data_IF_475797048479
#
_entry.id   IF_475797048479
#
_cell.length_a   1.000
_cell.length_b   1.000
_cell.length_c   1.000
_cell.angle_alpha   90.00
_cell.angle_beta   90.00
_cell.angle_gamma   90.00
#
_symmetry.space_group_name_H-M   'P 1'
#
loop_
_entity.id
_entity.type
_entity.pdbx_description
1 polymer ?
#
# COMPACT_ATOMS: atom_id res chain seq x y z
N UNK A 1 4.72 -17.22 -5.46
CA UNK A 1 3.64 -15.94 -5.91
C UNK A 1 2.96 -15.47 -5.29
N UNK A 2 3.30 -14.85 -4.57
CA UNK A 2 2.87 -13.82 -3.10
C UNK A 2 2.44 -12.44 -3.64
N UNK A 3 1.24 -11.65 -2.80
CA UNK A 3 1.10 -10.44 -3.39
C UNK A 3 1.23 -9.80 -1.55
N UNK A 4 1.92 -8.78 -1.23
CA UNK A 4 2.11 -7.70 -0.54
C UNK A 4 1.02 -6.92 -0.29
N UNK A 5 0.31 -6.41 0.70
CA UNK A 5 -0.57 -5.33 0.73
C UNK A 5 -0.15 -4.53 1.60
N UNK A 6 0.50 -3.37 1.25
CA UNK A 6 0.62 -2.39 2.50
C UNK A 6 -0.54 -1.51 2.78
N UNK A 7 -0.26 -1.65 4.12
CA UNK A 7 -1.66 -1.08 5.12
C UNK A 7 -1.42 -0.50 6.43
N UNK A 8 -2.29 0.42 6.83
CA UNK A 8 -2.17 1.16 7.85
C UNK A 8 -2.54 0.74 9.76
N UNK A 9 -1.60 0.30 10.77
CA UNK A 9 -2.09 -0.08 11.56
C UNK A 9 -2.71 0.79 12.45
N UNK A 10 -3.51 0.22 12.86
CA UNK A 10 -4.55 0.22 14.30
C UNK A 10 -4.38 -0.73 15.38
N UNK A 11 -4.97 -0.29 16.17
CA UNK A 11 -4.96 -1.19 18.32
C UNK A 11 -6.33 -2.16 17.53
N UNK A 12 -7.43 -1.87 16.58
CA UNK A 12 -8.84 -2.23 16.49
C UNK A 12 -8.64 -3.14 14.55
N UNK A 13 -7.69 -2.93 14.07
CA UNK A 13 -7.26 -3.26 12.75
C UNK A 13 -7.32 -2.97 11.51
N UNK A 14 -7.58 -3.19 10.33
CA UNK A 14 -7.36 -2.00 9.17
C UNK A 14 -8.82 -1.01 9.32
N UNK A 15 -8.55 0.21 9.18
CA UNK A 15 -9.47 1.08 9.15
C UNK A 15 -9.59 2.00 8.25
N UNK A 16 -8.56 1.94 7.44
CA UNK A 16 -8.49 3.04 6.18
C UNK A 16 -9.00 2.70 4.92
N UNK A 17 -9.69 3.18 4.56
CA UNK A 17 -10.87 3.52 3.54
C UNK A 17 -10.32 3.04 2.09
N UNK A 18 -9.26 3.64 2.29
CA UNK A 18 -8.43 3.47 0.61
C UNK A 18 -7.97 2.28 0.58
N UNK A 19 -7.19 1.48 2.15
CA UNK A 19 -6.83 0.31 1.85
C UNK A 19 -7.66 -0.78 1.82
N UNK A 20 -9.45 -0.62 2.53
CA UNK A 20 -10.18 -1.53 2.96
C UNK A 20 -10.16 -1.37 1.16
N UNK A 21 -10.65 -1.02 -0.19
CA UNK A 21 -11.25 -1.02 -1.63
C UNK A 21 -10.40 -1.96 -1.81
N UNK A 22 -9.02 -1.99 -1.63
CA UNK A 22 -7.93 -3.44 -2.52
C UNK A 22 -7.97 -4.62 -1.48
N UNK A 23 -8.12 -4.38 -0.06
CA UNK A 23 -8.64 -5.43 0.74
C UNK A 23 -9.53 -6.46 -0.17
N UNK A 24 -10.89 -5.69 -0.27
CA UNK A 24 -12.01 -6.28 -0.60
C UNK A 24 -12.10 -6.78 -2.40
N UNK A 25 -11.39 -5.99 -3.11
CA UNK A 25 -10.89 -6.74 -4.23
C UNK A 25 -10.00 -8.11 -4.64
N UNK A 26 -8.73 -8.01 -3.31
CA UNK A 26 -8.06 -9.04 -3.42
C UNK A 26 -9.23 -9.99 -2.57
N UNK A 27 -9.70 -10.19 -1.90
CA UNK A 27 -10.49 -11.21 -1.45
C UNK A 27 -11.72 -11.48 -2.43
N UNK A 28 -12.57 -10.44 -2.51
CA UNK A 28 -13.62 -10.67 -3.94
C UNK A 28 -13.08 -11.93 -5.07
N UNK A 29 -11.37 -11.46 -5.56
CA UNK A 29 -11.17 -12.39 -6.59
C UNK A 29 -10.56 -13.31 -6.03
N UNK A 30 -10.39 -13.87 -5.02
CA UNK A 30 -9.85 -15.30 -4.31
C UNK A 30 -8.28 -14.81 -4.30
N UNK A 31 -7.70 -13.76 -4.14
CA UNK A 31 -6.51 -13.74 -4.35
C UNK A 31 -5.49 -13.94 -2.92
N UNK A 32 -4.19 -15.04 -2.71
CA UNK A 32 -4.07 -15.05 -1.62
C UNK A 32 -2.45 -13.94 -1.73
N UNK A 33 -3.14 -13.31 -0.29
CA UNK A 33 -2.27 -11.97 -0.31
C UNK A 33 -1.70 -11.54 1.29
N UNK A 34 -0.20 -11.30 1.69
CA UNK A 34 0.02 -10.90 2.93
C UNK A 34 -0.20 -9.19 3.44
N UNK A 35 -0.81 -9.46 4.17
CA UNK A 35 -0.59 -7.64 4.73
C UNK A 35 1.30 -7.34 5.80
N UNK A 36 1.62 -6.17 5.35
CA UNK A 36 2.31 -5.79 5.83
C UNK A 36 1.89 -4.21 6.63
N UNK A 37 1.91 -4.06 7.61
CA UNK A 37 1.72 -2.85 8.39
C UNK A 37 2.62 -1.67 7.83
N UNK A 38 2.20 -0.62 8.36
CA UNK A 38 3.11 0.49 7.73
C UNK A 38 2.71 1.99 8.27
N UNK A 39 3.69 2.70 9.64
CA UNK A 39 3.06 3.55 10.11
C UNK A 39 3.17 4.82 9.44
N UNK A 40 2.22 5.92 9.37
CA UNK A 40 2.11 6.97 9.14
C UNK A 40 3.01 7.83 8.48
N UNK A 41 4.22 7.98 9.71
CA UNK A 41 5.59 8.52 9.19
C UNK A 41 6.73 7.83 7.88
N UNK A 42 6.51 6.79 8.15
CA UNK A 42 7.14 5.80 7.43
C UNK A 42 6.76 5.47 6.08
N UNK A 43 5.65 6.18 5.91
CA UNK A 43 4.72 5.33 4.25
C UNK A 43 5.41 6.19 3.18
N UNK A 44 5.96 7.13 3.30
CA UNK A 44 7.00 8.03 2.22
C UNK A 44 8.14 7.32 2.03
N UNK A 45 9.33 7.30 3.42
CA UNK A 45 10.28 6.94 3.33
C UNK A 45 10.38 4.75 2.62
N UNK A 46 9.30 4.77 3.03
CA UNK A 46 9.27 3.01 2.73
C UNK A 46 8.92 3.03 1.18
N UNK A 47 8.08 3.55 0.90
CA UNK A 47 7.43 3.48 -0.63
C UNK A 47 8.66 4.22 -1.53
N UNK A 48 9.75 5.28 -1.08
CA UNK A 48 10.53 5.43 -1.77
C UNK A 48 11.67 4.63 -2.06
N UNK A 49 11.82 3.62 -1.05
CA UNK A 49 12.77 2.57 -0.76
C UNK A 49 12.62 1.38 -2.29
N UNK A 50 11.45 1.42 -2.08
CA UNK A 50 10.59 0.30 -2.96
C UNK A 50 10.58 0.64 -4.33
N UNK A 51 11.12 2.17 -4.81
CA UNK A 51 10.50 2.37 -5.71
C UNK A 51 9.05 2.40 -6.38
N UNK A 52 8.14 2.60 -5.54
CA UNK A 52 7.10 2.98 -5.80
C UNK A 52 6.70 4.63 -6.21
N UNK A 53 6.09 4.64 -7.31
CA UNK A 53 5.76 5.76 -7.67
C UNK A 53 4.59 6.89 -6.50
N UNK A 54 5.11 8.25 -6.35
CA UNK A 54 4.05 9.17 -5.35
C UNK A 54 2.63 8.66 -6.31
N UNK A 55 1.61 9.33 -5.16
CA UNK A 55 0.42 9.32 -6.16
C UNK A 55 -0.11 10.44 -6.53
N UNK A 56 0.66 11.71 -5.97
CA UNK A 56 0.21 13.10 -6.01
C UNK A 56 1.43 13.59 -6.15
N UNK A 57 1.28 14.99 -6.17
CA UNK A 57 1.95 16.24 -6.02
C UNK A 57 1.27 17.23 -4.59
N UNK A 58 1.53 17.44 -3.94
CA UNK A 58 1.36 18.34 -2.89
C UNK A 58 1.17 19.96 -3.19
N UNK A 59 0.47 20.91 -2.71
CA UNK A 59 0.68 21.80 -2.80
C UNK A 59 1.68 22.80 -2.80
N UNK A 60 2.50 22.30 -2.11
CA UNK A 60 3.67 22.83 -1.41
C UNK A 60 5.18 22.15 -2.80
N UNK A 61 4.83 21.74 -3.74
CA UNK A 61 5.57 20.81 -4.32
C UNK A 61 6.21 19.73 -4.72
N UNK A 62 5.86 18.85 -2.81
CA UNK A 62 6.44 17.60 -2.49
C UNK A 62 5.67 16.56 -3.17
N UNK A 63 6.15 15.34 -3.21
CA UNK A 63 6.16 14.41 -3.65
C UNK A 63 4.82 13.52 -1.99
N UNK A 64 3.76 13.26 -2.87
CA UNK A 64 2.73 12.66 -1.47
C UNK A 64 2.70 11.03 -2.21
N UNK A 65 3.25 10.27 -1.04
CA UNK A 65 3.03 8.73 -0.89
C UNK A 65 1.98 8.55 0.03
N UNK A 66 0.90 7.58 -1.28
CA UNK A 66 -0.13 7.14 0.09
C UNK A 66 -0.35 5.33 -0.10
N UNK A 67 -1.38 5.06 0.41
CA UNK A 67 -1.22 3.42 0.58
C UNK A 67 -2.99 3.65 -0.02
N UNK A 68 -3.36 2.64 -0.38
CA UNK A 68 -2.82 1.43 -0.56
C UNK A 68 -1.77 1.34 -1.52
N UNK A 69 -0.69 0.51 -1.47
CA UNK A 69 0.40 0.24 -2.47
C UNK A 69 0.24 -1.53 -2.43
N UNK A 70 0.58 -1.88 -2.93
CA UNK A 70 0.67 -3.74 -3.58
C UNK A 70 2.03 -3.89 -4.59
N UNK A 71 3.03 -5.29 -3.88
CA UNK A 71 3.87 -5.53 -4.66
C UNK A 71 3.66 -7.41 -5.00
N UNK A 72 3.39 -7.19 -6.27
CA UNK A 72 3.27 -8.16 -6.64
C UNK A 72 4.56 -8.90 -6.85
N UNK A 73 4.71 -10.23 -6.16
CA UNK A 73 6.09 -10.89 -6.22
C UNK A 73 5.94 -11.86 -7.70
N UNK A 74 4.71 -12.00 -8.43
CA UNK A 74 4.81 -12.86 -9.28
C UNK A 74 4.96 -12.62 -10.86
N UNK A 75 4.43 -11.01 -11.12
CA UNK A 75 5.40 -9.78 -11.92
C UNK A 75 5.97 -8.91 -11.12
N UNK A 76 7.24 -8.79 -11.43
CA UNK A 76 8.36 -7.75 -10.92
C UNK A 76 7.87 -6.16 -10.58
N UNK A 77 6.42 -5.90 -10.73
CA UNK A 77 5.69 -4.94 -10.79
C UNK A 77 5.09 -4.42 -9.62
N UNK A 78 5.94 -2.99 -9.03
CA UNK A 78 5.22 -1.91 -8.23
C UNK A 78 4.17 -1.75 -8.64
N UNK A 79 2.96 -1.18 -8.15
CA UNK A 79 1.40 -0.62 -8.85
C UNK A 79 1.00 0.18 -7.51
#
# INVERSE_FOLDING_TARGET
>A
MSIILWDIPSTIGPWSSNTWKVRYCLNFKGIPYKTEWIEYPDIAPHCQRLGISYTTIKSDGMPYYSLPAIYDGSEKRTL
#
